data_IF_226697857340
#
_entry.id   IF_226697857340
#
_cell.length_a   1.000
_cell.length_b   1.000
_cell.length_c   1.000
_cell.angle_alpha   90.00
_cell.angle_beta   90.00
_cell.angle_gamma   90.00
#
_symmetry.space_group_name_H-M   'P 1'
#
loop_
_entity.id
_entity.type
_entity.pdbx_description
1 polymer ?
#
# COMPACT_ATOMS: atom_id res chain seq x y z
N UNK A 1 -3.91 13.17 8.69
CA UNK A 1 -4.17 12.15 9.69
C UNK A 1 -5.92 12.19 10.27
N UNK A 2 -6.02 13.30 11.02
CA UNK A 2 -7.72 13.11 11.46
C UNK A 2 -8.21 12.73 9.69
N UNK A 3 -8.61 13.07 8.76
CA UNK A 3 -9.25 12.96 7.84
C UNK A 3 -9.13 11.28 7.47
N UNK A 4 -7.99 10.97 7.63
CA UNK A 4 -7.94 9.35 7.39
C UNK A 4 -8.13 8.27 8.53
N UNK A 5 -7.91 9.16 9.45
CA UNK A 5 -8.66 8.08 10.93
C UNK A 5 -10.00 7.54 10.78
N UNK A 6 -10.89 8.78 10.15
CA UNK A 6 -12.20 8.24 10.09
C UNK A 6 -12.65 7.65 9.08
N UNK A 7 -11.88 7.42 8.18
CA UNK A 7 -12.44 6.01 7.15
C UNK A 7 -11.71 5.31 7.41
N UNK A 8 -10.21 5.08 8.41
CA UNK A 8 -10.07 3.34 9.27
C UNK A 8 -11.20 2.88 10.06
N UNK A 9 -12.29 3.92 10.38
CA UNK A 9 -13.23 3.67 11.25
C UNK A 9 -14.69 2.49 10.29
N UNK A 10 -14.77 3.64 9.03
CA UNK A 10 -15.39 3.46 8.06
C UNK A 10 -15.47 2.35 7.53
N UNK A 11 -14.25 1.99 7.10
CA UNK A 11 -13.55 0.85 6.48
C UNK A 11 -13.30 -0.39 7.32
N UNK A 12 -13.55 -0.32 8.50
CA UNK A 12 -13.47 -1.31 9.32
C UNK A 12 -14.90 -2.70 9.06
N UNK A 13 -14.53 -4.13 8.71
CA UNK A 13 -15.03 -4.52 8.66
C UNK A 13 -16.04 -4.82 9.42
N UNK A 14 -17.77 -5.21 9.72
CA UNK A 14 -18.98 -5.56 10.31
C UNK A 14 -18.61 -6.93 9.92
N UNK A 15 -18.45 -7.89 11.02
CA UNK A 15 -18.85 -9.11 10.93
C UNK A 15 -17.42 -10.02 10.77
N UNK A 16 -17.84 -11.41 9.65
CA UNK A 16 -16.76 -12.04 9.07
C UNK A 16 -15.24 -11.71 8.76
N UNK A 17 -15.30 -10.29 8.33
CA UNK A 17 -14.13 -9.81 8.02
C UNK A 17 -13.92 -9.71 6.20
N UNK A 18 -15.33 -10.04 5.68
CA UNK A 18 -15.42 -9.79 4.27
C UNK A 18 -15.58 -7.89 3.71
N UNK A 19 -14.55 -7.85 2.99
CA UNK A 19 -15.09 -6.62 2.02
C UNK A 19 -16.36 -6.14 0.98
N UNK A 20 -17.60 -7.17 1.26
CA UNK A 20 -18.21 -7.63 0.31
C UNK A 20 -19.51 -6.37 0.22
N UNK A 21 -19.15 -5.05 -0.12
CA UNK A 21 -20.13 -4.53 -0.11
C UNK A 21 -19.36 -3.76 -1.89
N UNK A 22 -20.05 -4.07 -3.03
CA UNK A 22 -20.09 -3.47 -4.41
C UNK A 22 -20.07 -2.19 -4.10
N UNK A 23 -20.79 -1.38 -3.54
CA UNK A 23 -21.35 -0.08 -3.95
C UNK A 23 -21.14 1.05 -2.33
N UNK A 24 -20.94 2.11 -1.83
CA UNK A 24 -20.24 2.73 -1.24
C UNK A 24 -21.27 3.53 -1.22
N UNK A 25 -22.25 3.31 0.56
CA UNK A 25 -23.21 4.09 0.80
C UNK A 25 -23.40 5.66 0.76
N UNK A 26 -23.84 6.45 0.95
CA UNK A 26 -23.99 8.20 0.69
C UNK A 26 -22.69 8.99 1.94
N UNK A 27 -23.02 8.01 2.98
CA UNK A 27 -21.85 8.51 4.09
C UNK A 27 -20.71 8.12 4.03
N UNK A 28 -20.27 6.88 3.08
CA UNK A 28 -19.06 6.30 2.83
C UNK A 28 -18.33 7.54 1.61
N UNK A 29 -19.35 7.62 0.70
CA UNK A 29 -18.58 8.48 -0.36
C UNK A 29 -18.90 9.81 0.32
N UNK A 30 -19.60 11.11 1.11
CA UNK A 30 -19.26 11.95 1.80
C UNK A 30 -17.75 11.88 2.43
N UNK A 31 -17.47 10.58 3.22
CA UNK A 31 -16.56 10.50 4.00
C UNK A 31 -15.00 10.57 2.78
N UNK A 32 -15.05 9.52 2.05
CA UNK A 32 -14.14 9.49 1.10
C UNK A 32 -14.10 10.81 0.31
N UNK A 33 -15.07 11.65 0.01
CA UNK A 33 -14.75 12.83 -0.51
C UNK A 33 -14.20 13.95 0.26
N UNK A 34 -14.58 13.57 1.29
CA UNK A 34 -13.99 15.08 2.48
C UNK A 34 -12.46 14.33 2.57
N UNK A 35 -11.95 13.05 3.08
CA UNK A 35 -10.61 12.66 2.69
C UNK A 35 -9.47 13.16 1.46
N UNK A 36 -10.35 13.32 0.24
CA UNK A 36 -9.92 13.19 -1.10
C UNK A 36 -9.50 14.77 -0.77
N UNK A 37 -10.60 15.77 -0.67
CA UNK A 37 -10.41 17.01 -1.31
C UNK A 37 -9.38 17.70 0.25
N UNK A 38 -8.83 17.41 1.46
CA UNK A 38 -8.01 17.71 2.18
C UNK A 38 -6.83 17.08 1.73
N UNK A 39 -6.42 15.57 1.08
CA UNK A 39 -5.26 15.32 0.60
C UNK A 39 -4.87 16.06 -0.44
N UNK A 40 -5.51 15.69 -2.00
CA UNK A 40 -5.17 16.63 -3.08
C UNK A 40 -4.37 17.76 -2.87
N UNK A 41 -5.21 18.38 -1.65
CA UNK A 41 -4.29 20.17 -1.93
C UNK A 41 -3.04 20.28 -1.04
N UNK A 42 -2.30 19.40 -0.34
CA UNK A 42 -1.40 19.20 0.21
C UNK A 42 0.11 19.32 -1.11
N UNK A 43 0.72 20.25 -0.43
CA UNK A 43 2.31 20.02 -1.22
C UNK A 43 2.55 18.73 -1.93
N UNK A 44 2.78 17.98 -1.10
CA UNK A 44 3.22 16.28 -1.45
C UNK A 44 2.14 16.03 -3.04
N UNK A 45 0.75 15.95 -2.56
CA UNK A 45 -0.49 15.62 -3.82
C UNK A 45 -0.13 16.42 -4.98
N UNK A 46 -0.08 18.22 -4.65
CA UNK A 46 0.02 19.07 -6.00
C UNK A 46 1.75 18.52 -6.91
N UNK A 47 2.57 18.16 -5.79
CA UNK A 47 3.28 17.97 -6.90
C UNK A 47 3.87 16.73 -7.36
N UNK A 48 3.14 15.25 -6.73
CA UNK A 48 2.77 14.32 -7.54
C UNK A 48 1.95 14.51 -8.51
N UNK A 49 1.08 15.43 -8.64
CA UNK A 49 -0.01 15.90 -9.69
C UNK A 49 0.91 16.34 -10.95
N UNK A 50 1.66 17.84 -10.84
CA UNK A 50 2.30 18.37 -11.95
C UNK A 50 3.47 17.31 -12.24
N UNK A 51 4.20 16.05 -11.54
CA UNK A 51 4.62 15.42 -12.55
C UNK A 51 4.11 14.06 -13.11
N UNK A 52 2.68 13.86 -12.59
CA UNK A 52 1.80 12.83 -13.51
C UNK A 52 1.22 13.51 -14.56
N UNK A 53 0.87 14.83 -14.59
CA UNK A 53 0.73 15.71 -15.84
C UNK A 53 1.61 16.08 -16.98
N UNK A 54 3.18 15.45 -16.37
CA UNK A 54 4.01 15.86 -17.82
C UNK A 54 4.53 14.00 -18.26
N UNK A 55 3.58 12.91 -17.44
CA UNK A 55 3.89 11.27 -18.06
C UNK A 55 2.98 11.24 -19.09
N UNK A 56 4.14 10.59 -20.02
CA UNK A 56 2.84 9.87 -21.66
C UNK A 56 1.98 8.89 -21.43
N UNK A 57 1.79 8.94 -19.74
CA UNK A 57 0.32 7.85 -19.18
C UNK A 57 -1.06 7.98 -19.99
N UNK A 58 -1.39 6.64 -20.60
CA UNK A 58 -2.69 7.01 -20.92
C UNK A 58 -3.84 7.42 -20.05
N UNK A 59 -3.57 7.34 -18.87
CA UNK A 59 -4.56 7.75 -17.47
C UNK A 59 -3.71 8.92 -17.03
N UNK A 60 -3.03 9.96 -17.60
CA UNK A 60 -2.36 11.16 -16.79
C UNK A 60 -3.60 11.85 -16.91
N UNK A 61 -3.75 12.84 -15.77
CA UNK A 61 -4.73 13.49 -15.10
C UNK A 61 -4.72 14.56 -16.26
N UNK A 62 -6.08 15.57 -16.15
CA UNK A 62 -6.01 16.87 -17.27
C UNK A 62 -6.09 17.60 -16.18
N UNK A 63 -5.24 17.89 -14.85
CA UNK A 63 -5.61 19.15 -14.17
C UNK A 63 -6.36 19.17 -13.07
N UNK A 64 -6.78 19.66 -12.23
CA UNK A 64 -7.06 19.47 -10.69
C UNK A 64 -8.39 18.60 -10.37
N UNK A 65 -9.46 18.65 -11.35
CA UNK A 65 -10.71 17.92 -11.33
C UNK A 65 -10.32 16.19 -11.94
N UNK A 66 -9.72 16.32 -12.94
CA UNK A 66 -9.32 15.00 -13.32
C UNK A 66 -8.36 13.83 -11.97
N UNK A 67 -7.53 14.64 -11.46
CA UNK A 67 -6.53 14.78 -10.61
C UNK A 67 -7.46 13.57 -9.17
N UNK A 68 -8.36 14.52 -8.92
CA UNK A 68 -9.23 14.08 -7.53
C UNK A 68 -9.60 12.40 -7.84
N UNK A 69 -10.44 12.88 -9.20
CA UNK A 69 -11.46 11.48 -10.48
C UNK A 69 -10.21 10.35 -10.41
N UNK A 70 -9.21 10.46 -10.79
CA UNK A 70 -8.49 9.71 -10.54
C UNK A 70 -7.45 9.03 -9.57
N UNK A 71 -7.34 9.50 -8.39
CA UNK A 71 -6.73 9.33 -7.22
C UNK A 71 -8.20 8.44 -6.62
N UNK A 72 -9.71 8.96 -6.91
CA UNK A 72 -10.75 8.08 -6.24
C UNK A 72 -10.71 6.82 -7.21
N UNK A 73 -10.52 6.67 -8.36
CA UNK A 73 -10.41 5.75 -9.59
C UNK A 73 -9.19 4.52 -9.18
N UNK A 74 -8.27 5.09 -8.67
CA UNK A 74 -7.04 4.14 -8.24
C UNK A 74 -7.19 3.67 -6.49
N UNK A 75 -7.84 4.31 -5.99
CA UNK A 75 -7.86 4.05 -4.41
C UNK A 75 -8.95 3.58 -3.97
N UNK A 76 -9.80 3.94 -4.37
CA UNK A 76 -11.38 4.07 -4.19
C UNK A 76 -12.15 3.08 -5.14
N UNK A 77 -12.27 2.91 -5.97
CA UNK A 77 -12.48 2.08 -6.84
C UNK A 77 -12.72 0.38 -6.79
N UNK A 78 -13.85 -0.30 -6.12
CA UNK A 78 -14.03 -1.23 -5.60
C UNK A 78 -14.74 -2.34 -6.93
N UNK A 79 -14.07 -3.49 -6.75
CA UNK A 79 -14.21 -4.33 -7.98
C UNK A 79 -15.13 -5.31 -7.29
N UNK A 80 -15.73 -6.30 -7.84
CA UNK A 80 -17.19 -7.29 -7.70
C UNK A 80 -16.14 -8.34 -6.14
N UNK A 81 -14.84 -8.24 -6.51
CA UNK A 81 -14.12 -9.68 -5.40
C UNK A 81 -13.33 -8.79 -4.56
N UNK A 82 -13.56 -8.35 -3.77
CA UNK A 82 -12.56 -7.62 -2.81
C UNK A 82 -12.00 -6.39 -2.06
N UNK A 83 -11.01 -6.08 -1.57
CA UNK A 83 -10.63 -4.76 -1.02
C UNK A 83 -10.27 -3.51 -2.22
N UNK A 84 -10.66 -2.52 -2.03
CA UNK A 84 -10.33 -0.92 -2.54
C UNK A 84 -8.75 -1.51 -2.16
N UNK A 85 -7.81 -0.66 -2.88
CA UNK A 85 -6.56 -0.32 -2.68
C UNK A 85 -6.44 0.39 -1.54
N UNK A 86 -7.39 1.35 -1.28
CA UNK A 86 -7.16 2.15 0.25
C UNK A 86 -7.18 1.10 1.52
N UNK A 87 -8.58 0.33 1.25
CA UNK A 87 -8.18 -1.05 2.61
C UNK A 87 -7.40 -1.61 1.91
N UNK A 88 -6.94 -1.95 1.39
CA UNK A 88 -5.91 -2.87 1.13
C UNK A 88 -4.29 -2.47 1.91
N UNK A 89 -3.93 -1.20 1.21
CA UNK A 89 -2.92 -0.81 1.87
C UNK A 89 -3.18 -0.03 2.99
N UNK A 90 -4.72 0.90 3.74
CA UNK A 90 -3.99 1.50 4.78
C UNK A 90 -4.98 1.05 6.20
N UNK A 91 -6.36 0.09 5.65
CA UNK A 91 -7.05 -0.79 6.67
C UNK A 91 -6.02 -1.80 6.86
N UNK A 92 -5.93 -2.72 6.29
CA UNK A 92 -5.81 -4.02 6.00
C UNK A 92 -6.73 -4.70 5.42
N UNK A 93 -6.82 -6.37 5.20
CA UNK A 93 -8.20 -7.04 4.73
C UNK A 93 -7.47 -8.48 4.84
N UNK A 94 -8.40 -9.17 4.87
CA UNK A 94 -8.37 -10.82 5.06
C UNK A 94 -7.67 -11.16 3.75
N UNK A 95 -6.71 -12.10 3.65
CA UNK A 95 -6.39 -12.50 2.46
C UNK A 95 -5.97 -14.12 2.65
N UNK A 96 -5.91 -14.75 1.54
CA UNK A 96 -5.25 -16.02 1.69
C UNK A 96 -3.82 -16.24 1.11
N UNK A 97 -3.21 -17.34 1.86
CA UNK A 97 -2.11 -17.96 1.62
C UNK A 97 -2.31 -19.04 0.23
N UNK A 98 -1.13 -19.94 -0.62
CA UNK A 98 -1.57 -21.11 -1.31
C UNK A 98 -2.26 -22.15 -0.93
N UNK A 99 -2.25 -22.15 1.02
CA UNK A 99 -2.75 -23.08 0.96
C UNK A 99 -4.17 -23.32 1.23
N UNK A 100 -4.56 -21.65 1.29
CA UNK A 100 -6.05 -21.53 1.58
C UNK A 100 -6.15 -20.88 2.78
N UNK A 101 -5.47 -20.95 3.72
CA UNK A 101 -5.24 -20.45 4.92
C UNK A 101 -5.41 -19.10 4.81
N UNK A 102 -6.42 -18.83 5.66
CA UNK A 102 -6.63 -16.99 6.22
C UNK A 102 -5.65 -16.38 6.78
N UNK A 103 -4.73 -15.39 6.18
CA UNK A 103 -3.43 -14.65 6.44
C UNK A 103 -3.86 -13.13 6.82
N UNK A 104 -3.36 -11.85 6.89
CA UNK A 104 -3.45 -10.77 7.30
C UNK A 104 -2.71 -10.25 5.82
N UNK A 105 -3.48 -9.52 5.22
CA UNK A 105 -3.64 -8.98 4.24
C UNK A 105 -2.94 -7.40 4.18
N UNK A 106 -2.59 -6.76 3.71
CA UNK A 106 -2.35 -4.77 3.67
C UNK A 106 -2.10 -4.81 4.99
N UNK A 107 -2.65 -3.68 5.49
CA UNK A 107 -2.14 -3.21 6.52
C UNK A 107 -0.81 -2.57 6.64
N UNK A 108 -0.59 -1.69 5.98
CA UNK A 108 0.96 -0.73 5.62
C UNK A 108 1.12 0.19 6.14
N UNK A 109 0.50 1.09 6.41
CA UNK A 109 0.08 2.59 7.37
C UNK A 109 0.61 2.08 8.77
N UNK A 110 1.67 3.11 9.06
CA UNK A 110 1.54 3.01 10.67
C UNK A 110 0.91 3.32 11.37
N UNK A 111 -0.04 4.28 10.84
CA UNK A 111 -0.71 4.72 11.88
C UNK A 111 -1.73 4.25 12.32
N UNK A 112 -2.68 3.07 11.48
CA UNK A 112 -3.21 2.20 11.11
C UNK A 112 -2.44 0.94 12.15
N UNK A 113 -1.82 0.71 12.37
CA UNK A 113 -0.83 -0.68 12.87
C UNK A 113 -0.77 0.06 14.21
N UNK A 114 -0.50 1.11 14.30
CA UNK A 114 -0.13 1.63 15.59
C UNK A 114 -1.30 2.31 16.58
N UNK A 115 -2.88 2.62 16.01
CA UNK A 115 -3.68 1.79 16.73
C UNK A 115 -4.61 0.83 17.21
N UNK A 116 -4.09 0.09 16.09
CA UNK A 116 -4.75 -1.71 16.36
C UNK A 116 -3.86 -2.17 17.20
N UNK A 117 -2.09 -1.78 17.59
CA UNK A 117 -1.82 -2.10 18.51
C UNK A 117 -2.18 -1.38 19.83
N UNK A 118 -2.68 -0.32 19.92
CA UNK A 118 -3.06 0.31 21.21
C UNK A 118 -4.53 -0.20 21.32
N UNK A 119 -5.12 -0.35 20.78
CA UNK A 119 -6.76 -1.17 21.09
C UNK A 119 -6.35 -3.15 21.63
N UNK A 120 -4.92 -3.66 21.43
CA UNK A 120 -4.51 -5.00 21.41
C UNK A 120 -5.23 -5.51 20.28
N UNK A 121 -5.49 -5.31 19.39
CA UNK A 121 -5.95 -5.87 18.06
C UNK A 121 -4.30 -6.16 17.14
N UNK A 122 -3.44 -5.57 17.30
CA UNK A 122 -1.92 -6.14 16.50
C UNK A 122 -1.45 -6.22 17.35
N UNK A 123 0.03 -7.10 17.29
CA UNK A 123 0.89 -7.22 18.18
C UNK A 123 2.06 -7.35 16.75
N UNK A 124 3.67 -6.49 16.99
CA UNK A 124 4.67 -7.04 16.28
C UNK A 124 5.31 -7.97 17.22
N UNK A 125 6.16 -9.14 15.96
CA UNK A 125 6.00 -10.38 16.86
C UNK A 125 8.15 -10.57 16.80
N UNK A 126 8.18 -9.06 16.10
CA UNK A 126 9.83 -9.95 15.70
C UNK A 126 10.13 -9.17 14.44
N UNK A 127 11.57 -8.66 13.49
CA UNK A 127 11.72 -8.29 12.95
C UNK A 127 12.29 -9.53 12.13
N UNK A 128 12.39 -9.45 10.69
CA UNK A 128 13.29 -10.19 9.76
C UNK A 128 14.53 -9.17 9.44
N UNK A 129 15.63 -9.39 10.05
CA UNK A 129 16.94 -8.47 9.61
C UNK A 129 17.71 -9.57 9.23
N UNK A 130 18.27 -9.63 7.74
CA UNK A 130 19.15 -10.56 7.47
C UNK A 130 20.49 -10.37 7.48
N UNK A 131 20.79 -9.34 7.85
CA UNK A 131 22.24 -8.55 8.22
C UNK A 131 22.25 -8.52 9.67
N UNK A 132 24.02 -8.72 10.08
CA UNK A 132 24.49 -8.50 11.18
C UNK A 132 24.08 -7.46 12.33
N UNK A 133 23.13 -7.87 13.33
CA UNK A 133 22.73 -7.50 14.52
C UNK A 133 23.06 -6.12 14.99
N UNK A 134 24.40 -5.54 14.19
CA UNK A 134 24.74 -4.04 14.83
C UNK A 134 24.07 -2.74 14.27
N UNK A 135 23.78 -3.60 12.76
CA UNK A 135 23.43 -2.27 11.66
C UNK A 135 21.51 -2.10 12.00
N UNK A 136 21.07 -2.96 11.64
CA UNK A 136 19.98 -3.57 11.16
C UNK A 136 19.19 -2.63 12.09
N UNK A 137 19.39 -2.14 13.35
CA UNK A 137 18.37 -1.45 14.28
C UNK A 137 17.99 0.00 14.09
N UNK A 138 18.70 1.11 13.13
CA UNK A 138 18.80 2.12 13.85
C UNK A 138 17.96 2.88 12.51
N UNK A 139 17.75 2.53 11.75
CA UNK A 139 16.56 3.38 10.72
C UNK A 139 14.60 3.11 11.66
N UNK A 140 14.55 4.39 12.21
CA UNK A 140 12.98 4.30 12.94
C UNK A 140 12.19 4.66 11.38
N UNK A 141 13.00 4.86 10.29
CA UNK A 141 11.69 5.27 9.18
C UNK A 141 11.01 4.19 8.39
N UNK A 142 11.33 2.73 8.91
CA UNK A 142 10.70 1.49 8.60
C UNK A 142 10.59 0.17 8.80
N UNK A 143 9.43 -0.30 9.18
CA UNK A 143 9.22 -1.43 10.01
C UNK A 143 9.35 -2.62 9.35
N UNK A 144 10.38 -3.91 9.23
CA UNK A 144 9.44 -5.09 9.04
C UNK A 144 9.78 -6.02 9.86
N UNK A 145 8.75 -7.05 9.49
CA UNK A 145 8.81 -8.20 10.25
C UNK A 145 7.41 -9.11 10.49
N UNK A 146 7.65 -9.61 11.49
CA UNK A 146 5.94 -10.30 11.93
C UNK A 146 5.23 -9.68 12.68
N UNK A 147 3.82 -9.63 12.15
CA UNK A 147 2.84 -8.99 13.03
C UNK A 147 1.31 -10.39 13.27
N UNK A 148 0.66 -9.94 14.21
CA UNK A 148 -0.31 -10.86 14.26
C UNK A 148 -1.01 -9.63 14.23
N UNK A 149 -2.63 -10.20 14.05
CA UNK A 149 -3.56 -8.97 13.63
C UNK A 149 -4.48 -9.66 13.65
N UNK A 150 -5.77 -8.71 14.51
CA UNK A 150 -7.11 -9.73 14.73
C UNK A 150 -8.22 -8.85 14.31
N UNK A 151 -9.06 -9.25 12.99
CA UNK A 151 -9.55 -8.92 11.94
C UNK A 151 -10.82 -10.23 11.77
N UNK A 152 -11.93 -9.47 11.99
CA UNK A 152 -13.42 -9.87 11.65
C UNK A 152 -13.22 -11.11 12.83
N UNK A 153 -12.79 -11.15 14.22
CA UNK A 153 -12.52 -11.92 14.96
C UNK A 153 -11.66 -13.17 14.93
N UNK A 154 -11.52 -12.89 13.73
CA UNK A 154 -9.67 -13.53 13.18
C UNK A 154 -8.83 -13.11 13.71
N UNK A 155 -7.87 -14.40 14.45
CA UNK A 155 -6.08 -13.89 14.63
C UNK A 155 -5.87 -14.20 13.66
N UNK A 156 -4.94 -13.34 12.77
CA UNK A 156 -4.46 -13.67 11.29
C UNK A 156 -2.70 -13.07 11.93
N UNK A 157 -1.64 -13.87 11.16
CA UNK A 157 -1.00 -14.04 11.30
C UNK A 157 -0.64 -13.50 9.60
N UNK A 158 0.86 -12.05 9.80
CA UNK A 158 1.82 -12.03 8.35
C UNK A 158 3.16 -12.37 8.57
N UNK A 159 3.53 -13.64 8.28
CA UNK A 159 4.78 -13.62 8.15
C UNK A 159 5.65 -12.99 7.86
N UNK A 160 5.22 -11.88 6.94
CA UNK A 160 6.26 -10.83 5.90
C UNK A 160 5.33 -9.53 6.06
N UNK A 161 5.76 -8.69 6.82
CA UNK A 161 5.01 -7.22 6.33
C UNK A 161 6.02 -6.25 6.76
N UNK A 162 5.57 -4.39 6.35
CA UNK A 162 6.39 -3.69 6.79
C UNK A 162 5.43 -2.36 6.44
N UNK A 163 5.71 -1.51 6.88
CA UNK A 163 5.76 0.20 6.63
C UNK A 163 6.79 0.94 6.63
N UNK A 164 6.41 2.07 6.49
CA UNK A 164 7.08 3.50 6.40
C UNK A 164 6.34 4.25 7.93
N UNK A 165 6.80 4.29 8.84
CA UNK A 165 7.23 5.06 10.14
C UNK A 165 7.15 6.45 9.87
N UNK A 166 6.11 7.79 10.64
CA UNK A 166 5.97 9.17 10.43
C UNK A 166 5.75 9.13 8.93
N UNK A 167 5.44 8.39 7.99
CA UNK A 167 5.22 9.47 6.69
C UNK A 167 3.69 9.96 6.56
N UNK A 168 3.24 10.60 6.04
CA UNK A 168 1.36 11.16 5.67
C UNK A 168 0.87 10.06 4.71
N UNK A 169 -0.34 10.13 5.13
CA UNK A 169 -0.97 9.37 4.16
C UNK A 169 -1.25 10.05 2.49
N UNK A 170 -0.94 11.39 2.64
CA UNK A 170 -0.86 11.75 1.28
C UNK A 170 0.44 11.93 0.60
N UNK A 171 1.29 11.17 1.59
CA UNK A 171 2.53 10.30 0.84
C UNK A 171 2.04 9.09 0.59
N UNK A 172 1.75 7.83 0.69
CA UNK A 172 1.69 6.83 0.70
C UNK A 172 0.55 7.44 -0.39
N UNK A 173 -0.69 7.85 -0.51
CA UNK A 173 -1.17 8.31 -2.00
C UNK A 173 -0.55 8.39 -3.00
N UNK A 174 0.65 9.78 -2.54
CA UNK A 174 1.70 10.22 -3.69
C UNK A 174 2.16 9.29 -4.50
N UNK A 175 2.84 8.42 -3.65
CA UNK A 175 3.87 7.51 -4.01
C UNK A 175 2.83 5.92 -5.18
N UNK A 176 2.36 5.59 -4.30
CA UNK A 176 1.44 4.59 -4.83
C UNK A 176 0.61 5.43 -6.30
N UNK A 177 -0.24 6.60 -6.19
CA UNK A 177 -0.56 7.19 -7.98
C UNK A 177 0.79 7.13 -8.77
N UNK A 178 1.92 7.51 -8.46
CA UNK A 178 3.23 7.60 -9.24
C UNK A 178 3.40 6.77 -9.48
N UNK A 179 4.06 5.97 -9.09
CA UNK A 179 4.06 4.28 -9.32
C UNK A 179 2.70 3.54 -9.94
N UNK A 180 1.58 3.71 -9.83
CA UNK A 180 0.62 3.71 -11.01
C UNK A 180 0.57 3.82 -12.00
N UNK A 181 1.11 5.11 -12.28
CA UNK A 181 0.92 5.63 -13.63
C UNK A 181 2.01 5.68 -14.61
N UNK A 182 3.59 5.64 -13.56
CA UNK A 182 4.72 5.36 -14.46
C UNK A 182 4.72 3.73 -15.06
N UNK A 183 4.05 3.12 -14.22
CA UNK A 183 4.07 1.41 -15.13
C UNK A 183 2.61 0.90 -15.72
N UNK A 184 1.46 2.23 -16.33
CA UNK A 184 0.53 1.78 -17.23
C UNK A 184 1.28 0.90 -18.59
N UNK A 185 2.41 0.69 -18.66
CA UNK A 185 2.88 0.27 -20.37
C UNK A 185 4.22 -0.07 -19.91
N UNK A 186 4.36 -1.10 -20.70
CA UNK A 186 6.04 -1.43 -20.93
C UNK A 186 6.63 -0.29 -21.15
N UNK A 187 6.99 0.06 -22.15
CA UNK A 187 7.55 1.44 -22.64
C UNK A 187 7.98 2.56 -21.71
N UNK A 188 6.54 2.66 -20.59
CA UNK A 188 6.67 3.92 -20.23
C UNK A 188 7.35 3.84 -18.72
N UNK A 189 6.60 2.65 -18.27
CA UNK A 189 7.83 1.67 -17.14
C UNK A 189 9.25 2.05 -17.48
N UNK A 190 9.73 1.01 -18.22
CA UNK A 190 11.09 1.31 -18.68
C UNK A 190 11.95 2.57 -18.91
N UNK A 191 10.79 3.41 -19.18
CA UNK A 191 11.53 5.31 -19.36
C UNK A 191 11.25 6.10 -18.29
N UNK A 192 10.54 5.31 -17.19
CA UNK A 192 10.41 5.65 -15.78
C UNK A 192 11.95 4.79 -14.98
N UNK A 193 12.28 3.52 -15.32
CA UNK A 193 13.33 3.02 -14.75
C UNK A 193 12.98 2.26 -14.03
N UNK A 194 11.50 1.48 -14.27
CA UNK A 194 11.13 0.34 -13.55
C UNK A 194 11.39 -0.96 -14.60
N UNK A 195 11.37 -2.00 -14.28
CA UNK A 195 12.42 -2.90 -14.90
C UNK A 195 11.17 -4.15 -14.37
N UNK A 196 10.82 -5.10 -15.23
CA UNK A 196 9.76 -6.18 -14.89
C UNK A 196 10.75 -6.93 -13.78
N UNK A 197 9.29 -7.15 -12.88
CA UNK A 197 9.93 -8.08 -11.75
C UNK A 197 9.42 -9.65 -12.00
N UNK A 198 10.26 -10.17 -12.15
CA UNK A 198 10.35 -12.13 -12.85
C UNK A 198 9.94 -12.88 -11.99
N UNK A 199 10.40 -12.67 -10.45
CA UNK A 199 9.48 -13.33 -9.08
C UNK A 199 8.06 -12.98 -8.60
N UNK A 200 7.49 -11.63 -9.03
CA UNK A 200 6.28 -11.66 -9.24
C UNK A 200 5.49 -12.97 -9.78
N UNK A 201 4.35 -13.20 -8.91
CA UNK A 201 3.65 -14.73 -9.12
C UNK A 201 2.95 -14.08 -10.58
N UNK A 202 2.68 -12.98 -10.64
CA UNK A 202 1.19 -12.29 -11.78
C UNK A 202 2.47 -11.71 -13.04
N UNK A 203 2.06 -10.21 -12.45
CA UNK A 203 3.50 -9.69 -13.62
C UNK A 203 3.28 -8.51 -12.63
N UNK A 204 4.77 -7.50 -12.86
CA UNK A 204 5.00 -6.59 -11.67
C UNK A 204 6.34 -5.60 -12.87
N UNK A 205 6.51 -4.80 -11.59
CA UNK A 205 7.55 -4.21 -11.95
C UNK A 205 7.89 -3.92 -10.83
N UNK A 206 9.84 -3.45 -10.87
CA UNK A 206 10.96 -3.45 -9.65
C UNK A 206 11.68 -2.16 -10.10
N UNK A 207 11.66 -0.73 -8.83
CA UNK A 207 12.66 -0.04 -9.54
C UNK A 207 13.10 0.21 -7.79
N UNK A 208 14.61 0.31 -8.21
CA UNK A 208 15.36 0.24 -6.93
C UNK A 208 15.58 2.51 -7.20
N UNK A 209 15.75 2.79 -5.79
CA UNK A 209 16.24 4.27 -5.91
C UNK A 209 17.18 4.43 -4.42
N UNK A 210 18.05 5.04 -4.72
CA UNK A 210 18.95 5.97 -3.80
C UNK A 210 18.71 7.14 -2.98
N UNK A 211 18.49 7.13 -1.70
CA UNK A 211 17.88 8.50 -1.42
C UNK A 211 18.95 8.64 -0.05
N UNK A 212 19.44 9.54 0.49
CA UNK A 212 19.81 9.84 2.08
C UNK A 212 20.88 8.59 2.15
N UNK A 213 21.48 8.20 1.48
CA UNK A 213 22.35 6.78 1.42
C UNK A 213 21.66 5.35 1.78
N UNK A 214 20.72 5.20 1.64
CA UNK A 214 19.61 4.34 1.66
C UNK A 214 19.49 3.81 0.06
N UNK A 215 18.74 2.40 0.26
CA UNK A 215 18.30 1.94 -1.34
C UNK A 215 17.05 1.88 -0.66
N UNK A 216 16.39 2.38 -1.94
CA UNK A 216 14.62 1.51 -1.61
C UNK A 216 14.39 0.99 -2.85
N UNK A 217 13.51 0.04 -2.98
CA UNK A 217 13.02 -1.30 -3.71
C UNK A 217 11.82 -0.67 -3.52
N UNK A 218 10.94 -0.51 -4.79
CA UNK A 218 10.07 -0.11 -4.89
C UNK A 218 9.29 -1.29 -5.56
N UNK A 219 8.35 -1.77 -5.48
CA UNK A 219 7.41 -2.95 -6.51
C UNK A 219 6.41 -3.03 -6.23
N UNK A 220 5.72 -3.18 -7.32
CA UNK A 220 4.30 -2.99 -8.42
C UNK A 220 3.87 -4.30 -8.44
N UNK A 221 2.86 -4.69 -8.27
CA UNK A 221 2.29 -5.86 -8.53
C UNK A 221 0.76 -6.13 -9.35
N UNK A 222 0.78 -6.37 -10.46
CA UNK A 222 -0.82 -6.56 -11.10
C UNK A 222 -1.68 -7.90 -10.78
N UNK A 223 -2.97 -7.48 -9.96
CA UNK A 223 -3.53 -9.43 -10.17
C UNK A 223 -4.79 -8.82 -11.01
N UNK A 224 -4.67 -10.12 -11.98
CA UNK A 224 -5.94 -9.98 -12.94
C UNK A 224 -7.13 -9.87 -12.91
N UNK A 225 -7.67 -9.73 -11.62
CA UNK A 225 -8.90 -9.10 -10.94
C UNK A 225 -9.03 -7.47 -10.75
N UNK A 226 -7.97 -7.19 -9.98
CA UNK A 226 -7.94 -5.90 -9.60
C UNK A 226 -6.78 -5.04 -9.99
N UNK A 227 -7.18 -4.02 -10.54
CA UNK A 227 -5.68 -2.48 -10.27
C UNK A 227 -5.30 -2.76 -9.26
N UNK A 228 -3.98 -3.13 -9.87
CA UNK A 228 -2.89 -2.89 -8.72
C UNK A 228 -2.36 -2.57 -7.38
N UNK A 229 -1.98 -3.61 -7.06
CA UNK A 229 -1.33 -3.61 -5.52
C UNK A 229 0.06 -3.09 -5.97
N UNK A 230 0.55 -1.74 -5.42
CA UNK A 230 1.63 -0.89 -5.04
C UNK A 230 1.37 -1.51 -3.66
N UNK A 231 2.48 -2.63 -3.63
CA UNK A 231 2.92 -2.51 -2.71
C UNK A 231 4.70 -2.07 -2.26
N UNK A 232 4.34 -0.86 -2.02
CA UNK A 232 5.92 -0.55 -2.08
C UNK A 232 7.03 -1.04 -0.75
N UNK A 233 7.75 -1.68 -1.59
CA UNK A 233 8.59 -2.32 -0.58
C UNK A 233 9.95 -1.51 -0.10
N UNK A 234 10.26 -0.55 0.25
CA UNK A 234 11.18 -0.42 -0.02
C UNK A 234 12.40 -1.41 0.85
N UNK A 235 13.20 -1.73 -0.04
CA UNK A 235 14.71 -2.26 0.43
C UNK A 235 16.07 -1.63 0.70
N UNK A 236 15.91 -1.61 1.88
CA UNK A 236 17.36 -0.73 1.98
C UNK A 236 18.90 -1.63 2.05
N UNK A 237 19.14 -1.42 0.89
CA UNK A 237 20.06 -1.97 0.26
C UNK A 237 21.57 -1.45 0.78
N UNK A 238 21.82 -1.44 2.15
CA UNK A 238 23.48 -1.51 2.12
C UNK A 238 23.25 -3.91 2.38
N UNK A 239 23.16 -4.49 1.62
CA UNK A 239 23.04 -5.93 2.05
C UNK A 239 21.72 -6.55 2.34
N UNK A 240 20.58 -6.07 2.38
CA UNK A 240 19.04 -6.73 2.40
C UNK A 240 18.83 -6.89 1.15
N UNK A 241 18.18 -8.66 0.99
CA UNK A 241 17.23 -9.18 -0.05
C UNK A 241 16.12 -8.80 1.06
N UNK A 242 14.95 -8.37 0.95
CA UNK A 242 13.51 -8.46 1.82
C UNK A 242 12.76 -8.42 0.51
N UNK A 243 12.63 -10.38 0.57
CA UNK A 243 10.88 -9.96 -0.41
C UNK A 243 9.99 -9.78 0.22
N UNK A 244 8.98 -9.19 -0.76
CA UNK A 244 7.65 -9.17 -0.38
C UNK A 244 6.80 -9.40 -1.36
N UNK A 245 7.25 -10.57 -2.06
CA UNK A 245 5.67 -11.33 -2.45
C UNK A 245 5.04 -11.76 -1.66
N UNK A 246 4.20 -12.39 -1.34
CA UNK A 246 3.37 -13.20 -0.41
C UNK A 246 4.42 -14.62 -0.58
N UNK A 247 5.71 -14.72 0.19
CA UNK A 247 6.16 -15.86 0.57
C UNK A 247 5.00 -16.95 1.77
N UNK A 248 4.18 -18.05 1.61
CA UNK A 248 4.21 -18.79 0.56
C UNK A 248 5.84 -19.58 0.61
N UNK A 249 6.34 -19.71 1.63
CA UNK A 249 7.43 -20.95 1.49
C UNK A 249 6.74 -22.37 1.03
N UNK A 250 7.34 -22.89 0.47
CA UNK A 250 7.45 -24.41 0.42
C UNK A 250 6.65 -25.25 0.91
#
# INVERSE_FOLDING_TARGET
FLAASRLFDIFEPSGDGAHARESYSKSELAAIDRFLEAVVRTPVMVRAREYCEALASPEAPQGKSSWKDLIFKIWFLRGSEGPCAFEHVFVGNLAEDIRGQSIAGGLHCWLKFYLEEVRGTANYLGHFYTRNSGDAILDSRFVSGKFSWTHGGQRLLKEQGGFFVGVSPEWQLAVGTVSYLETQTEELAASCGWRPWLEARTSGYVKDVAHEGYQYRSLVVFRRIFLLFVSLILVLEKSCFFWLGCCEHL
#
